data_IF_360689399480
#
_entry.id   IF_360689399480
#
_cell.length_a   1.000
_cell.length_b   1.000
_cell.length_c   1.000
_cell.angle_alpha   90.00
_cell.angle_beta   90.00
_cell.angle_gamma   90.00
#
_symmetry.space_group_name_H-M   'P 1'
#
loop_
_entity.id
_entity.type
_entity.pdbx_description
1 polymer ?
#
# COMPACT_ATOMS: atom_id res chain seq x y z
N UNK A 1 9.18 43.73 -14.24
CA UNK A 1 8.18 42.67 -13.70
C UNK A 1 8.13 42.33 -12.28
N UNK A 2 7.66 42.60 -11.43
CA UNK A 2 7.22 42.59 -10.11
C UNK A 2 6.59 41.28 -10.03
N UNK A 3 7.05 40.24 -9.51
CA UNK A 3 7.20 38.92 -8.98
C UNK A 3 6.42 38.88 -7.55
N UNK A 4 4.60 38.78 -7.68
CA UNK A 4 3.93 39.75 -6.62
C UNK A 4 3.91 38.06 -5.94
N UNK A 5 4.79 38.04 -4.73
CA UNK A 5 4.51 37.26 -3.92
C UNK A 5 3.93 37.83 -2.49
N UNK A 6 3.36 37.00 -2.09
CA UNK A 6 2.49 37.20 -0.82
C UNK A 6 3.10 36.60 0.51
N UNK A 7 2.77 37.03 1.75
CA UNK A 7 3.33 36.83 3.17
C UNK A 7 2.33 35.78 3.54
N UNK A 8 2.20 34.53 3.79
CA UNK A 8 1.21 33.67 4.89
C UNK A 8 1.90 33.94 6.20
N UNK A 9 1.58 34.09 7.32
CA UNK A 9 1.97 34.16 8.72
C UNK A 9 1.15 33.18 9.27
N UNK A 10 2.34 32.14 9.64
CA UNK A 10 1.16 30.99 10.19
C UNK A 10 2.55 31.07 11.73
N UNK A 11 1.13 31.03 12.60
CA UNK A 11 1.72 30.98 13.79
C UNK A 11 1.88 29.43 14.37
N UNK A 12 2.99 29.37 14.92
CA UNK A 12 3.15 27.67 15.75
C UNK A 12 4.26 27.97 17.27
N UNK A 13 3.99 27.00 17.76
CA UNK A 13 4.94 26.83 19.14
C UNK A 13 6.29 26.99 18.40
N UNK A 14 7.21 27.34 19.54
CA UNK A 14 8.77 26.69 19.65
C UNK A 14 8.95 25.76 19.17
N UNK A 15 8.29 24.42 19.41
CA UNK A 15 8.57 23.11 19.66
C UNK A 15 8.17 22.80 18.04
N UNK A 16 7.42 23.06 17.85
CA UNK A 16 7.19 23.03 16.43
C UNK A 16 7.86 23.50 15.03
N UNK A 17 8.18 24.64 15.63
CA UNK A 17 9.00 25.90 14.30
C UNK A 17 10.47 25.32 14.35
N UNK A 18 11.24 24.34 16.19
CA UNK A 18 12.29 23.70 15.99
C UNK A 18 12.23 22.22 15.19
N UNK A 19 10.96 21.79 14.92
CA UNK A 19 10.75 20.56 14.08
C UNK A 19 10.85 20.98 12.58
N UNK A 20 10.11 21.58 12.42
CA UNK A 20 10.12 22.12 11.04
C UNK A 20 11.70 22.46 10.23
N UNK A 21 12.13 23.44 11.60
CA UNK A 21 14.02 23.72 11.18
C UNK A 21 14.76 22.58 10.67
N UNK A 22 14.54 21.37 11.78
CA UNK A 22 15.27 20.34 11.46
C UNK A 22 14.63 18.94 10.75
N UNK A 23 13.97 19.08 10.24
CA UNK A 23 13.38 18.29 8.91
C UNK A 23 13.56 19.58 7.58
N UNK A 24 13.48 20.93 7.46
CA UNK A 24 14.34 21.35 6.76
C UNK A 24 15.83 21.19 6.33
N UNK A 25 16.44 20.79 7.38
CA UNK A 25 17.90 21.01 7.52
C UNK A 25 18.08 19.61 6.91
N UNK A 26 17.61 18.32 7.49
CA UNK A 26 17.41 16.75 6.51
C UNK A 26 17.38 16.81 5.31
N UNK A 27 16.39 17.67 5.03
CA UNK A 27 16.65 17.68 3.44
C UNK A 27 17.23 18.68 2.48
N UNK A 28 17.87 19.37 2.95
CA UNK A 28 19.18 20.60 2.58
C UNK A 28 18.20 21.11 1.90
N UNK A 29 16.86 22.11 2.68
CA UNK A 29 15.99 22.65 1.95
C UNK A 29 15.96 24.16 3.12
N UNK A 30 15.56 25.23 2.83
CA UNK A 30 15.18 26.19 3.77
C UNK A 30 14.20 25.97 4.00
N UNK A 31 13.36 26.25 5.29
CA UNK A 31 12.26 26.25 6.00
C UNK A 31 11.05 26.87 4.79
N UNK A 32 11.17 28.19 4.24
CA UNK A 32 10.39 28.70 3.30
C UNK A 32 10.25 27.51 2.37
N UNK A 33 11.08 27.31 1.60
CA UNK A 33 11.03 25.67 0.58
C UNK A 33 10.34 24.81 1.49
N UNK A 34 11.03 24.46 2.04
CA UNK A 34 10.45 22.91 2.58
C UNK A 34 9.14 23.19 2.59
N UNK A 35 8.37 24.03 3.48
CA UNK A 35 7.21 24.61 3.50
C UNK A 35 5.86 24.95 2.55
N UNK A 36 6.66 25.98 1.37
CA UNK A 36 6.45 25.56 0.28
C UNK A 36 6.17 24.28 -0.83
N UNK A 37 6.66 23.42 -0.44
CA UNK A 37 7.03 21.80 -1.19
C UNK A 37 5.92 21.40 -0.05
N UNK A 38 6.10 20.98 0.67
CA UNK A 38 5.23 20.47 1.84
C UNK A 38 3.34 20.98 1.60
N UNK A 39 3.35 22.00 1.63
CA UNK A 39 1.81 22.80 1.13
C UNK A 39 1.48 22.41 -0.03
N UNK A 40 2.23 22.16 -1.36
CA UNK A 40 1.89 21.82 -2.46
C UNK A 40 1.68 20.35 -2.45
N UNK A 41 2.52 19.20 -1.87
CA UNK A 41 2.02 18.09 -1.89
C UNK A 41 1.21 17.79 -0.71
N UNK A 42 0.40 18.41 0.06
CA UNK A 42 -0.55 18.58 0.84
C UNK A 42 -1.93 17.99 -0.17
N UNK A 43 -2.05 16.56 -0.54
CA UNK A 43 -3.44 16.16 -0.44
C UNK A 43 -3.75 14.88 0.03
N UNK A 44 -5.02 15.87 1.07
CA UNK A 44 -5.72 15.23 1.76
C UNK A 44 -6.50 14.15 2.18
N UNK A 45 -6.91 13.78 0.29
CA UNK A 45 -7.65 12.80 -0.14
C UNK A 45 -7.21 11.54 -0.87
N UNK A 46 -5.93 11.97 -1.53
CA UNK A 46 -5.37 10.75 -2.65
C UNK A 46 -4.91 10.06 -1.77
N UNK A 47 -4.02 10.34 -0.80
CA UNK A 47 -2.99 9.31 -0.22
C UNK A 47 -4.00 7.88 0.23
N UNK A 48 -4.88 8.66 1.04
CA UNK A 48 -5.98 7.73 1.89
C UNK A 48 -6.91 6.98 0.66
N UNK A 49 -7.39 7.48 -0.34
CA UNK A 49 -7.75 6.67 -1.65
C UNK A 49 -7.14 5.86 -2.31
N UNK A 50 -5.43 6.15 -2.38
CA UNK A 50 -4.80 5.32 -2.98
C UNK A 50 -4.30 4.04 -2.27
N UNK A 51 -4.11 4.43 -0.55
CA UNK A 51 -4.07 3.29 0.26
C UNK A 51 -4.77 2.60 -0.06
N UNK A 52 -6.31 2.89 0.25
CA UNK A 52 -7.50 2.20 0.37
C UNK A 52 -7.72 0.62 -0.91
N UNK A 53 -7.49 1.82 -1.96
CA UNK A 53 -7.71 0.96 -2.92
C UNK A 53 -6.16 0.04 -3.60
N UNK A 54 -5.23 -0.10 -2.67
CA UNK A 54 -4.42 -1.01 -2.33
C UNK A 54 -4.92 -2.32 -1.83
N UNK A 55 -5.53 -1.82 -0.64
CA UNK A 55 -5.61 -3.35 0.16
C UNK A 55 -6.60 -3.84 0.01
N UNK A 56 -7.78 -2.97 -1.35
CA UNK A 56 -8.73 -4.07 -1.52
C UNK A 56 -8.00 -4.84 -3.09
N UNK A 57 -7.49 -4.08 -3.52
CA UNK A 57 -6.23 -4.87 -4.49
C UNK A 57 -6.14 -6.52 -3.46
N UNK A 58 -5.45 -6.17 -2.78
CA UNK A 58 -4.59 -7.13 -2.05
C UNK A 58 -5.66 -8.31 -1.22
N UNK A 59 -6.41 -7.93 -1.08
CA UNK A 59 -7.53 -8.53 -0.31
C UNK A 59 -8.28 -9.40 -1.48
N UNK A 60 -8.37 -9.09 -2.83
CA UNK A 60 -8.91 -9.65 -3.73
C UNK A 60 -8.53 -10.59 -4.19
N UNK A 61 -6.74 -10.45 -4.75
CA UNK A 61 -5.76 -11.25 -5.02
C UNK A 61 -5.35 -12.18 -4.26
N UNK A 62 -5.57 -12.21 -2.85
CA UNK A 62 -5.55 -13.17 -1.78
C UNK A 62 -6.19 -14.05 -1.89
N UNK A 63 -7.71 -13.63 -1.75
CA UNK A 63 -8.99 -14.22 -1.65
C UNK A 63 -8.89 -15.10 -3.02
N UNK A 64 -8.86 -14.56 -4.65
CA UNK A 64 -8.65 -15.50 -5.47
C UNK A 64 -6.90 -16.44 -5.36
N UNK A 65 -6.30 -16.10 -4.81
CA UNK A 65 -5.01 -17.25 -4.59
C UNK A 65 -5.59 -18.44 -3.65
N UNK A 66 -6.30 -18.11 -2.88
CA UNK A 66 -6.63 -18.96 -1.56
C UNK A 66 -7.54 -20.02 -2.68
N UNK A 67 -8.75 -19.24 -2.96
CA UNK A 67 -9.55 -20.41 -3.93
C UNK A 67 -8.93 -21.05 -4.95
N UNK A 68 -7.94 -20.29 -5.84
CA UNK A 68 -6.95 -21.49 -6.52
C UNK A 68 -6.18 -22.72 -5.88
N UNK A 69 -5.61 -22.15 -4.69
CA UNK A 69 -5.22 -23.28 -3.84
C UNK A 69 -6.33 -24.29 -3.58
N UNK A 70 -7.34 -24.11 -3.03
CA UNK A 70 -7.94 -25.09 -2.68
C UNK A 70 -8.61 -26.01 -3.93
N UNK A 71 -9.10 -25.18 -4.85
CA UNK A 71 -9.32 -26.11 -6.20
C UNK A 71 -8.63 -27.04 -6.58
N UNK A 72 -6.70 -26.41 -6.03
CA UNK A 72 -6.00 -27.47 -7.15
C UNK A 72 -5.52 -28.69 -6.14
N UNK A 73 -5.96 -28.47 -4.49
CA UNK A 73 -5.68 -29.26 -3.56
C UNK A 73 -7.16 -30.63 -3.76
N UNK A 74 -8.53 -29.37 -3.73
CA UNK A 74 -9.27 -30.53 -4.44
C UNK A 74 -9.22 -31.52 -5.59
N UNK A 75 -8.27 -31.34 -6.61
CA UNK A 75 -7.86 -32.44 -7.80
C UNK A 75 -7.38 -33.14 -7.74
N UNK A 76 -6.20 -32.84 -6.89
CA UNK A 76 -5.32 -33.63 -6.51
C UNK A 76 -5.74 -35.08 -5.26
N UNK A 77 -6.59 -34.41 -4.37
CA UNK A 77 -7.21 -35.39 -3.71
C UNK A 77 -8.26 -36.34 -4.38
N UNK A 78 -8.73 -35.60 -5.41
CA UNK A 78 -9.92 -36.66 -6.76
C UNK A 78 -8.79 -37.79 -7.42
N UNK A 79 -7.89 -36.83 -7.88
CA UNK A 79 -7.04 -38.03 -8.80
C UNK A 79 -6.47 -39.20 -7.71
N UNK A 80 -5.64 -38.78 -5.98
CA UNK A 80 -5.30 -39.80 -5.68
C UNK A 80 -6.67 -41.13 -5.64
N UNK A 81 -7.92 -40.29 -4.86
CA UNK A 81 -9.14 -41.44 -4.94
C UNK A 81 -9.12 -42.24 -5.89
N UNK A 82 -8.77 -41.70 -7.27
CA UNK A 82 -9.28 -42.76 -8.51
C UNK A 82 -8.27 -43.55 -9.03
N UNK A 83 -6.80 -43.21 -8.89
CA UNK A 83 -5.63 -44.12 -8.47
C UNK A 83 -6.05 -44.97 -7.54
N UNK A 84 -5.94 -44.75 -6.53
CA UNK A 84 -6.74 -45.93 -5.22
C UNK A 84 -7.55 -46.90 -5.72
N UNK A 85 -8.87 -46.09 -6.79
CA UNK A 85 -9.71 -47.48 -6.83
C UNK A 85 -8.90 -48.20 -7.77
N UNK A 86 -7.98 -47.71 -8.83
CA UNK A 86 -7.62 -48.49 -10.27
C UNK A 86 -6.99 -49.41 -9.46
N UNK A 87 -5.86 -49.00 -8.09
CA UNK A 87 -5.05 -50.17 -7.85
C UNK A 87 -5.58 -50.95 -7.24
N UNK A 88 -6.97 -51.03 -6.34
CA UNK A 88 -7.70 -52.36 -6.11
C UNK A 88 -8.54 -53.09 -6.63
N UNK A 89 -8.84 -52.24 -7.90
CA UNK A 89 -9.54 -53.34 -9.10
C UNK A 89 -7.83 -54.01 -9.09
N UNK A 90 -7.48 -53.83 -10.40
CA UNK A 90 -6.35 -54.65 -10.44
C UNK A 90 -5.34 -55.33 -9.35
N UNK A 91 -5.94 -55.13 -8.40
CA UNK A 91 -5.43 -56.57 -7.48
C UNK A 91 -6.17 -57.31 -6.96
N UNK A 92 -7.37 -57.38 -7.40
CA UNK A 92 -8.72 -58.02 -7.31
C UNK A 92 -8.79 -59.17 -8.73
N UNK A 93 -8.17 -59.04 -9.44
CA UNK A 93 -7.98 -59.72 -10.00
C UNK A 93 -7.35 -60.38 -11.01
#
# INVERSE_FOLDING_TARGET
MATATERIPVLVTPQEKARIAMMAREANLSMGEYLRRAAASFSPSEDERLLLGMIDQMTATTASASKAIDKALAFVAESEARIEAQEREARSS
#
